data_IF_798178693588
#
_entry.id   IF_798178693588
#
_cell.length_a   1.000
_cell.length_b   1.000
_cell.length_c   1.000
_cell.angle_alpha   90.00
_cell.angle_beta   90.00
_cell.angle_gamma   90.00
#
_symmetry.space_group_name_H-M   'P 1'
#
loop_
_entity.id
_entity.type
_entity.pdbx_description
1 polymer ?
#
# COMPACT_ATOMS: atom_id res chain seq x y z
N UNK A 1 7.54 -4.24 -2.60
CA UNK A 1 6.73 -5.38 -1.46
C UNK A 1 6.78 -6.31 -2.59
N UNK A 2 7.04 -7.38 -1.51
CA UNK A 2 6.55 -8.76 -2.41
C UNK A 2 4.86 -9.20 -2.21
N UNK A 3 4.84 -9.98 -0.87
CA UNK A 3 3.12 -10.37 -0.92
C UNK A 3 3.19 -9.91 0.54
N UNK A 4 3.56 -9.19 1.33
CA UNK A 4 3.66 -8.75 2.69
C UNK A 4 2.66 -9.36 3.97
N UNK A 5 3.34 -10.83 4.56
CA UNK A 5 2.80 -11.70 5.14
C UNK A 5 3.17 -11.41 6.13
N UNK A 6 3.86 -10.77 6.92
CA UNK A 6 4.43 -9.79 7.58
C UNK A 6 3.11 -9.40 8.37
N UNK A 7 2.01 -8.83 7.29
CA UNK A 7 1.16 -7.59 7.50
C UNK A 7 1.32 -6.20 6.90
N UNK A 8 1.04 -5.37 6.16
CA UNK A 8 1.36 -3.94 5.14
C UNK A 8 1.46 -3.18 6.86
N UNK A 9 0.40 -3.08 7.77
CA UNK A 9 0.78 -2.62 8.62
C UNK A 9 1.97 -2.56 9.87
N UNK A 10 2.37 -4.10 9.77
CA UNK A 10 3.87 -3.95 10.89
C UNK A 10 4.97 -3.81 10.16
N UNK A 11 4.57 -3.65 8.98
CA UNK A 11 5.82 -3.44 7.91
C UNK A 11 6.02 -1.52 8.12
N UNK A 12 5.16 -1.34 7.74
CA UNK A 12 4.74 0.68 8.00
C UNK A 12 5.06 0.57 9.69
N UNK A 13 4.72 0.12 10.69
CA UNK A 13 5.22 0.91 11.67
C UNK A 13 6.79 0.22 11.97
N UNK A 14 7.29 -1.10 11.54
CA UNK A 14 8.73 -1.08 11.35
C UNK A 14 9.42 0.28 10.93
N UNK A 15 8.92 0.46 9.66
CA UNK A 15 9.91 1.80 9.11
C UNK A 15 10.10 2.93 10.17
N UNK A 16 8.80 3.13 10.65
CA UNK A 16 9.08 4.26 11.98
C UNK A 16 9.21 4.49 12.87
N UNK A 17 9.02 2.74 13.58
CA UNK A 17 10.21 3.00 15.17
C UNK A 17 11.63 2.77 14.65
N UNK A 18 12.15 1.98 13.14
CA UNK A 18 13.37 0.88 13.36
C UNK A 18 13.96 2.51 12.64
N UNK A 19 13.54 2.90 11.22
CA UNK A 19 14.02 4.03 10.50
C UNK A 19 13.38 5.01 10.87
N UNK A 20 12.82 5.83 11.75
CA UNK A 20 12.41 7.27 11.40
C UNK A 20 11.34 7.62 10.76
N UNK A 21 11.04 6.36 9.24
CA UNK A 21 10.21 7.14 8.03
C UNK A 21 8.94 7.30 8.36
N UNK A 22 8.35 8.32 8.38
CA UNK A 22 7.04 8.44 8.70
C UNK A 22 6.27 9.34 7.17
N UNK A 23 7.02 9.12 5.94
CA UNK A 23 6.70 9.65 4.74
C UNK A 23 7.06 8.77 3.49
N UNK A 24 6.45 8.54 3.15
CA UNK A 24 6.69 7.97 1.74
C UNK A 24 6.52 8.20 0.17
N UNK A 25 7.30 8.19 -0.42
CA UNK A 25 7.00 8.05 -2.08
C UNK A 25 5.94 7.33 -2.72
N UNK A 26 5.96 6.11 -2.70
CA UNK A 26 5.03 5.17 -3.17
C UNK A 26 5.10 3.83 -1.86
N UNK A 27 4.05 2.93 -1.78
CA UNK A 27 4.00 1.88 -1.15
C UNK A 27 3.50 0.89 -2.85
N UNK A 28 4.63 0.07 -3.44
CA UNK A 28 4.53 -0.60 -4.65
C UNK A 28 4.27 -2.45 -4.25
N UNK A 29 3.49 -3.02 -4.91
CA UNK A 29 3.59 -4.87 -4.79
C UNK A 29 2.42 -5.01 -4.33
N UNK A 30 2.65 -6.68 -3.95
CA UNK A 30 1.43 -7.20 -3.12
C UNK A 30 1.12 -7.28 -1.79
N UNK A 31 -0.11 -6.65 -1.21
CA UNK A 31 -0.34 -6.36 0.22
C UNK A 31 -1.00 -7.77 1.02
N UNK A 32 -1.20 -8.64 0.31
CA UNK A 32 -1.81 -10.00 1.01
C UNK A 32 -3.27 -9.75 1.50
N UNK A 33 -4.17 -8.70 1.01
CA UNK A 33 -5.29 -8.31 1.99
C UNK A 33 -6.32 -9.52 1.15
N UNK A 34 -6.35 -10.07 -0.05
CA UNK A 34 -7.62 -11.00 -1.02
C UNK A 34 -7.65 -11.90 -0.05
N UNK A 35 -6.59 -12.38 0.85
CA UNK A 35 -7.05 -13.75 2.21
C UNK A 35 -7.20 -13.38 3.88
N UNK A 36 -7.15 -12.33 3.76
CA UNK A 36 -6.92 -11.22 5.23
C UNK A 36 -8.64 -10.85 5.05
N UNK A 37 -8.93 -10.50 6.47
CA UNK A 37 -10.80 -10.13 6.97
C UNK A 37 -10.56 -8.45 6.28
N UNK A 38 -11.46 -8.19 5.43
CA UNK A 38 -11.43 -6.77 5.23
C UNK A 38 -11.96 -5.72 6.08
N UNK A 39 -12.25 -6.05 7.31
CA UNK A 39 -12.96 -5.37 8.65
C UNK A 39 -11.25 -4.98 8.63
N UNK A 40 -9.97 -5.25 8.17
CA UNK A 40 -8.39 -4.75 8.53
C UNK A 40 -8.45 -3.74 7.56
N UNK A 41 -9.25 -3.68 6.58
CA UNK A 41 -9.29 -2.64 5.31
C UNK A 41 -8.94 -1.01 5.84
N UNK A 42 -9.72 -0.30 6.82
CA UNK A 42 -9.80 0.74 7.71
C UNK A 42 -8.45 1.00 8.26
N UNK A 43 -7.87 0.29 8.89
CA UNK A 43 -6.94 0.50 9.86
C UNK A 43 -5.82 0.26 8.75
N UNK A 44 -5.68 -0.67 7.40
CA UNK A 44 -4.49 -0.29 6.44
C UNK A 44 -4.62 1.05 5.76
N UNK A 45 -5.76 1.65 5.54
CA UNK A 45 -6.16 2.72 4.71
C UNK A 45 -5.48 3.86 5.66
N UNK A 46 -5.44 3.98 6.93
CA UNK A 46 -5.66 5.05 7.84
C UNK A 46 -4.26 5.09 8.09
N UNK A 47 -3.38 3.77 8.37
CA UNK A 47 -1.81 3.36 8.09
C UNK A 47 -1.47 4.51 7.12
N UNK A 48 -1.54 4.01 5.85
CA UNK A 48 -0.97 4.69 4.49
C UNK A 48 -0.88 6.22 5.06
N UNK A 49 -2.46 6.61 5.44
CA UNK A 49 -2.51 7.94 5.55
C UNK A 49 -1.49 8.54 6.53
N UNK A 50 -1.17 7.92 7.31
CA UNK A 50 -0.60 8.36 8.57
C UNK A 50 1.21 8.55 7.95
N UNK A 51 1.55 7.43 6.81
CA UNK A 51 2.97 7.66 6.13
C UNK A 51 2.84 9.03 4.97
N UNK A 52 1.70 9.61 4.99
CA UNK A 52 1.34 10.69 3.83
C UNK A 52 1.64 9.58 2.03
N UNK A 53 1.24 8.33 2.29
CA UNK A 53 1.99 7.80 0.99
C UNK A 53 1.11 8.77 -0.37
N UNK A 54 2.60 8.83 -1.50
CA UNK A 54 2.27 9.58 -2.84
C UNK A 54 1.62 8.88 -3.73
N UNK A 55 1.44 7.60 -3.49
CA UNK A 55 0.78 6.45 -4.39
C UNK A 55 0.61 4.81 -3.80
N UNK A 56 -0.16 4.96 -4.39
CA UNK A 56 -0.32 3.39 -3.63
C UNK A 56 -0.63 2.15 -5.11
N UNK A 57 0.57 1.80 -5.82
CA UNK A 57 0.89 0.55 -6.54
C UNK A 57 0.19 -0.37 -6.35
N UNK A 58 -0.46 -1.37 -5.90
CA UNK A 58 -1.04 -2.82 -5.54
C UNK A 58 -1.48 -4.02 -6.84
N UNK A 59 -0.45 -5.25 -6.49
CA UNK A 59 -0.65 -6.03 -7.41
C UNK A 59 -0.88 -7.75 -6.41
N UNK A 60 -0.83 -8.95 -7.66
CA UNK A 60 -0.94 -9.71 -6.94
C UNK A 60 -1.95 -10.11 -6.32
N UNK A 61 -1.51 -11.14 -4.85
CA UNK A 61 -1.86 -10.70 -3.71
C UNK A 61 -2.84 -10.11 -3.20
N UNK A 62 -2.99 -8.89 -3.85
CA UNK A 62 -3.82 -8.10 -2.78
C UNK A 62 -5.50 -8.26 -3.57
N UNK A 63 -5.70 -8.77 -4.22
CA UNK A 63 -7.20 -9.11 -5.02
C UNK A 63 -7.89 -8.11 -4.98
N UNK A 64 -9.18 -8.55 -6.02
CA UNK A 64 -9.63 -7.42 -6.48
C UNK A 64 -10.44 -6.54 -5.71
N UNK A 65 -11.33 -7.44 -4.79
CA UNK A 65 -11.88 -6.70 -3.64
C UNK A 65 -11.41 -5.27 -3.19
N UNK A 66 -10.11 -6.09 -2.32
CA UNK A 66 -8.97 -5.02 -1.50
C UNK A 66 -9.19 -3.79 -2.65
N UNK A 67 -8.60 -4.24 -4.10
CA UNK A 67 -7.97 -3.28 -4.83
C UNK A 67 -8.60 -1.75 -5.01
N UNK A 68 -10.08 -2.67 -5.19
CA UNK A 68 -11.20 -1.97 -5.54
C UNK A 68 -11.60 -0.88 -4.00
N UNK A 69 -11.80 -1.33 -3.31
CA UNK A 69 -11.45 -0.58 -1.90
C UNK A 69 -10.87 0.43 -1.68
N UNK A 70 -9.33 -0.01 -1.87
CA UNK A 70 -8.09 0.68 -2.01
C UNK A 70 -8.30 2.24 -2.71
N UNK A 71 -8.60 1.62 -4.46
CA UNK A 71 -8.89 2.88 -5.22
C UNK A 71 -10.18 3.89 -4.79
N UNK A 72 -11.12 3.51 -4.32
CA UNK A 72 -12.21 3.77 -3.62
C UNK A 72 -12.06 5.41 -2.77
N UNK A 73 -11.10 4.99 -2.02
CA UNK A 73 -10.61 5.72 -1.14
C UNK A 73 -9.43 6.62 -1.34
N UNK A 74 -8.18 5.90 -1.93
CA UNK A 74 -7.39 6.97 -2.88
C UNK A 74 -6.99 7.77 -4.23
N UNK A 75 -8.17 7.37 -4.93
CA UNK A 75 -8.60 7.85 -5.86
C UNK A 75 -7.32 8.28 -7.09
N UNK A 76 -6.83 9.36 -6.94
CA UNK A 76 -5.69 9.86 -8.16
C UNK A 76 -4.11 9.49 -7.42
N UNK A 77 -4.20 9.12 -6.16
CA UNK A 77 -3.11 8.42 -5.78
C UNK A 77 -2.95 6.61 -5.53
N UNK A 78 -3.91 6.13 -6.32
CA UNK A 78 -3.76 4.85 -6.44
C UNK A 78 -3.87 4.45 -8.01
N UNK A 79 -2.55 3.44 -7.78
CA UNK A 79 -2.73 2.69 -9.12
C UNK A 79 -3.06 1.37 -9.14
N UNK A 80 -3.22 0.62 -10.47
CA UNK A 80 -2.89 -1.00 -10.49
C UNK A 80 -1.50 -1.29 -10.52
N UNK A 81 -0.74 -2.06 -10.19
CA UNK A 81 0.93 -2.31 -10.08
C UNK A 81 1.16 -3.31 -11.13
N UNK A 82 0.38 -3.52 -12.70
CA UNK A 82 0.04 -4.51 -13.05
C UNK A 82 1.61 -4.72 -14.35
N UNK A 83 2.17 -5.96 -14.92
CA UNK A 83 3.40 -6.32 -15.32
C UNK A 83 3.58 -4.93 -16.89
N UNK A 84 4.61 -4.72 -16.95
CA UNK A 84 4.70 -3.52 -17.85
C UNK A 84 4.78 -2.29 -17.72
N UNK A 85 3.81 -2.08 -15.81
CA UNK A 85 3.62 -0.33 -15.74
C UNK A 85 5.06 0.13 -15.11
N UNK A 86 5.24 1.16 -15.98
CA UNK A 86 6.32 2.24 -15.54
C UNK A 86 5.82 3.11 -13.95
N UNK A 87 6.59 3.35 -13.36
CA UNK A 87 6.46 4.51 -12.24
C UNK A 87 7.62 5.16 -12.27
N UNK A 88 7.30 6.41 -12.39
CA UNK A 88 8.79 7.31 -12.24
C UNK A 88 8.56 8.71 -11.21
N UNK A 89 9.46 8.89 -10.24
CA UNK A 89 9.20 9.31 -9.25
C UNK A 89 10.52 10.66 -9.20
N UNK A 90 10.37 12.08 -9.02
CA UNK A 90 11.34 12.81 -9.23
C UNK A 90 11.30 13.22 -7.89
N UNK A 91 12.68 13.33 -7.17
CA UNK A 91 12.86 13.72 -5.91
C UNK A 91 12.88 15.46 -5.94
N UNK A 92 12.37 16.05 -5.46
CA UNK A 92 11.97 17.61 -4.84
C UNK A 92 12.19 17.36 -3.38
#
# INVERSE_FOLDING_TARGET
MGCAHSGIINILDFLRQEMGIDRLAAVLGGTHLAFTDLGLLPQVIERLESFNVGLIGVSHCTGFEASALLYRHFRSRFSPASVGKIFEFCNR
#
